data_IF_144999263793
#
_entry.id   IF_144999263793
#
_cell.length_a   1.000
_cell.length_b   1.000
_cell.length_c   1.000
_cell.angle_alpha   90.00
_cell.angle_beta   90.00
_cell.angle_gamma   90.00
#
_symmetry.space_group_name_H-M   'P 1'
#
loop_
_entity.id
_entity.type
_entity.pdbx_description
1 polymer ?
#
# COMPACT_ATOMS: atom_id res chain seq x y z
N UNK A 1 -16.02 43.74 20.62
CA UNK A 1 -15.00 43.17 19.41
C UNK A 1 -14.59 41.80 19.79
N UNK A 2 -15.49 41.75 19.14
CA UNK A 2 -15.44 39.95 19.29
C UNK A 2 -14.51 39.12 18.23
N UNK A 3 -13.12 38.61 19.01
CA UNK A 3 -12.06 38.18 18.47
C UNK A 3 -13.27 36.29 17.70
N UNK A 4 -13.42 36.49 16.50
CA UNK A 4 -14.06 35.32 16.10
C UNK A 4 -12.49 34.04 15.79
N UNK A 5 -12.50 33.42 16.59
CA UNK A 5 -11.59 31.95 17.33
C UNK A 5 -12.26 31.29 15.89
N UNK A 6 -11.19 31.77 14.81
CA UNK A 6 -11.26 30.63 13.59
C UNK A 6 -10.55 29.33 14.14
N UNK A 7 -11.01 28.23 14.51
CA UNK A 7 -10.71 26.96 14.65
C UNK A 7 -9.96 26.61 13.56
N UNK A 8 -8.42 26.62 13.97
CA UNK A 8 -7.71 26.18 12.99
C UNK A 8 -8.16 24.66 12.45
N UNK A 9 -8.35 24.32 11.39
CA UNK A 9 -8.97 23.28 10.30
C UNK A 9 -7.81 22.55 10.79
N UNK A 10 -8.13 21.21 11.74
CA UNK A 10 -7.42 20.30 12.07
C UNK A 10 -6.82 19.44 10.19
N UNK A 11 -5.51 19.54 10.45
CA UNK A 11 -4.93 18.87 9.02
C UNK A 11 -5.49 17.37 9.10
N UNK A 12 -5.55 16.65 7.73
CA UNK A 12 -6.19 15.08 7.88
C UNK A 12 -4.25 14.85 7.79
N UNK A 13 -4.58 13.56 8.94
CA UNK A 13 -3.52 12.66 9.04
C UNK A 13 -3.89 11.33 8.06
N UNK A 14 -3.41 11.28 6.72
CA UNK A 14 -3.04 10.40 5.88
C UNK A 14 -1.99 9.45 5.76
N UNK A 15 -2.28 8.06 6.49
CA UNK A 15 -1.75 6.55 6.62
C UNK A 15 -0.72 6.46 5.41
N UNK A 16 0.21 6.27 5.31
CA UNK A 16 1.02 5.63 4.20
C UNK A 16 2.21 4.80 4.85
N UNK A 17 2.05 3.93 4.01
CA UNK A 17 3.36 2.80 4.03
C UNK A 17 4.21 2.76 2.40
N UNK A 18 5.82 3.16 2.67
CA UNK A 18 6.51 3.12 1.03
C UNK A 18 6.09 4.41 0.34
N UNK A 19 5.08 4.36 -0.73
CA UNK A 19 5.14 5.48 -1.97
C UNK A 19 4.04 5.99 -1.49
N UNK A 20 4.51 7.47 -1.33
CA UNK A 20 3.42 8.61 -1.22
C UNK A 20 2.44 9.13 -2.63
N UNK A 21 2.99 8.26 -3.37
CA UNK A 21 2.34 8.15 -5.09
C UNK A 21 1.18 8.29 -5.34
N UNK A 22 0.48 7.22 -4.53
CA UNK A 22 -0.80 6.91 -4.78
C UNK A 22 -1.67 7.66 -3.27
N UNK A 23 -1.38 8.39 -2.76
CA UNK A 23 -1.99 8.96 -1.72
C UNK A 23 -2.13 10.38 -2.35
N UNK A 24 -0.59 10.69 -2.92
CA UNK A 24 -1.03 12.42 -3.70
C UNK A 24 -1.61 11.94 -4.80
N UNK A 25 -1.74 10.86 -5.39
CA UNK A 25 -2.64 11.10 -6.73
C UNK A 25 -4.16 11.36 -6.05
N UNK A 26 -4.60 10.49 -5.31
CA UNK A 26 -6.08 10.61 -4.85
C UNK A 26 -6.55 12.13 -4.51
N UNK A 27 -5.10 12.45 -3.86
CA UNK A 27 -5.50 14.19 -3.31
C UNK A 27 -5.60 14.27 -4.34
N UNK A 28 -4.86 14.91 -5.14
CA UNK A 28 -4.93 14.85 -6.90
C UNK A 28 -6.27 14.92 -7.41
N UNK A 29 -6.85 13.94 -7.41
CA UNK A 29 -7.75 13.30 -8.09
C UNK A 29 -9.00 14.16 -7.57
N UNK A 30 -9.10 14.09 -6.00
CA UNK A 30 -10.35 15.07 -5.56
C UNK A 30 -10.07 16.62 -5.24
N UNK A 31 -8.73 17.05 -5.28
CA UNK A 31 -8.90 18.66 -5.58
C UNK A 31 -8.50 19.11 -3.91
N UNK A 32 -7.69 18.00 -3.07
CA UNK A 32 -7.52 17.88 -1.94
C UNK A 32 -6.30 19.14 -1.64
N UNK A 33 -6.40 20.52 -0.95
CA UNK A 33 -5.50 20.96 -0.73
C UNK A 33 -4.14 20.32 -0.42
N UNK A 34 -3.18 19.59 -0.71
CA UNK A 34 -2.17 19.32 0.23
C UNK A 34 -1.83 19.84 1.37
N UNK A 35 -1.52 21.03 1.34
CA UNK A 35 -1.20 21.82 2.70
C UNK A 35 -2.36 21.40 4.14
N UNK A 36 -3.58 20.70 3.80
CA UNK A 36 -4.54 20.56 4.34
C UNK A 36 -4.09 19.07 5.00
N UNK A 37 -3.02 18.77 4.70
CA UNK A 37 -2.56 17.09 4.57
C UNK A 37 -1.30 16.78 5.65
N UNK A 38 -1.19 16.23 6.57
CA UNK A 38 0.04 15.33 7.31
C UNK A 38 0.00 13.89 6.73
N UNK A 39 1.54 13.67 5.88
CA UNK A 39 1.18 12.21 5.80
C UNK A 39 1.80 11.66 6.92
N UNK A 40 1.51 10.63 7.42
CA UNK A 40 2.05 9.84 8.59
C UNK A 40 2.50 8.54 8.17
N UNK A 41 3.92 8.51 8.11
CA UNK A 41 4.05 6.83 7.70
C UNK A 41 3.84 5.50 8.91
N UNK A 42 3.41 4.53 8.69
CA UNK A 42 3.47 3.56 9.72
C UNK A 42 3.98 2.26 9.15
N UNK A 43 4.36 1.65 10.24
CA UNK A 43 4.89 0.56 10.10
C UNK A 43 4.22 -1.00 9.27
N UNK A 44 4.84 -1.21 8.14
CA UNK A 44 3.67 -2.37 7.46
C UNK A 44 3.31 -3.97 8.61
N UNK A 45 5.05 -4.08 10.09
CA UNK A 45 4.42 -4.91 10.75
C UNK A 45 3.43 -4.80 11.76
N UNK A 46 2.97 -3.85 11.66
CA UNK A 46 2.03 -3.55 12.88
C UNK A 46 0.80 -2.55 11.97
N UNK A 47 0.16 -2.75 10.80
CA UNK A 47 -0.46 -1.88 9.49
C UNK A 47 -1.51 -1.08 10.58
N UNK A 48 -2.34 -1.84 11.41
CA UNK A 48 -3.39 -0.70 12.01
C UNK A 48 -3.10 -0.05 13.61
N UNK A 49 -1.80 -0.05 13.67
CA UNK A 49 -0.86 0.32 14.85
C UNK A 49 -1.79 1.77 14.86
N UNK A 50 -1.28 2.45 13.87
CA UNK A 50 -1.58 4.00 13.83
C UNK A 50 -3.06 4.19 14.08
N UNK A 51 -3.88 3.79 13.30
CA UNK A 51 -5.14 4.31 13.56
C UNK A 51 -5.86 3.43 14.55
N UNK A 52 -5.30 2.48 15.37
CA UNK A 52 -6.22 2.44 16.70
C UNK A 52 -5.61 3.19 17.86
N UNK A 53 -4.56 3.76 17.60
CA UNK A 53 -3.50 4.60 18.70
C UNK A 53 -4.53 6.23 18.54
N UNK A 54 -4.92 6.20 16.94
CA UNK A 54 -5.58 7.50 16.37
C UNK A 54 -4.43 8.50 16.20
N UNK A 55 -3.09 8.01 15.72
CA UNK A 55 -2.33 8.61 15.11
C UNK A 55 -2.64 9.31 13.36
N UNK A 56 -3.68 8.60 13.27
CA UNK A 56 -4.06 8.52 11.21
C UNK A 56 -5.25 8.77 11.53
N UNK A 57 -5.98 9.54 10.94
CA UNK A 57 -7.39 9.39 10.94
C UNK A 57 -8.20 8.22 9.67
N UNK A 58 -6.74 9.02 8.50
CA UNK A 58 -7.32 7.57 6.92
C UNK A 58 -6.16 7.04 6.67
N UNK A 59 -6.19 5.71 5.96
CA UNK A 59 -5.04 5.09 5.22
C UNK A 59 -5.35 3.89 4.19
N UNK A 60 -4.41 4.37 3.11
CA UNK A 60 -4.76 3.50 2.02
C UNK A 60 -4.38 1.83 2.44
N UNK A 61 -5.37 1.43 2.26
CA UNK A 61 -5.60 0.01 2.10
C UNK A 61 -5.73 -0.77 0.70
N UNK A 62 -4.83 -2.23 0.48
CA UNK A 62 -5.73 -2.56 -0.50
C UNK A 62 -6.13 -3.74 -0.33
N UNK A 63 -6.92 -4.49 -1.05
CA UNK A 63 -8.17 -5.51 -0.98
C UNK A 63 -8.80 -5.14 0.22
N UNK A 64 -9.90 -6.06 0.28
CA UNK A 64 -10.95 -5.76 1.83
C UNK A 64 -10.63 -6.29 2.84
N UNK A 65 -10.94 -5.62 3.76
CA UNK A 65 -10.21 -6.04 5.17
C UNK A 65 -11.21 -6.71 6.24
N UNK A 66 -10.98 -7.86 6.54
CA UNK A 66 -12.27 -8.77 7.61
C UNK A 66 -11.57 -8.09 9.48
N UNK A 67 -10.66 -6.77 9.42
CA UNK A 67 -10.29 -6.30 10.90
C UNK A 67 -12.21 -5.81 11.23
N UNK A 68 -12.67 -6.38 12.47
CA UNK A 68 -14.05 -5.38 13.16
C UNK A 68 -14.04 -4.35 13.42
N UNK A 69 -12.38 -3.72 13.71
CA UNK A 69 -12.60 -2.23 14.33
C UNK A 69 -12.50 -1.27 13.31
N UNK A 70 -12.15 -1.41 11.93
CA UNK A 70 -11.80 -0.83 11.13
C UNK A 70 -12.39 -0.93 9.70
N UNK A 71 -13.29 0.45 9.40
CA UNK A 71 -14.47 0.48 8.07
C UNK A 71 -13.08 0.92 6.93
N UNK A 72 -13.68 0.73 5.86
CA UNK A 72 -12.90 1.13 4.14
C UNK A 72 -14.41 1.48 3.27
N UNK A 73 -13.50 2.48 2.51
CA UNK A 73 -14.53 3.11 1.70
C UNK A 73 -14.85 1.83 0.44
N UNK A 74 -15.67 2.02 -0.37
CA UNK A 74 -15.53 1.62 -1.97
C UNK A 74 -14.16 1.66 -2.37
N UNK A 75 -13.34 0.72 -3.57
CA UNK A 75 -12.48 0.94 -4.44
C UNK A 75 -12.75 2.51 -4.73
N UNK A 76 -11.70 3.47 -4.53
CA UNK A 76 -11.17 4.57 -5.12
C UNK A 76 -9.73 4.95 -5.84
N UNK A 77 -9.46 3.61 -6.27
CA UNK A 77 -7.86 2.79 -7.42
C UNK A 77 -8.09 2.22 -7.14
N UNK A 78 -6.93 1.53 -8.47
CA UNK A 78 -6.20 0.26 -8.56
C UNK A 78 -5.03 0.64 -8.75
N UNK A 79 -3.86 -0.32 -8.31
CA UNK A 79 -2.69 -0.55 -8.02
C UNK A 79 -2.26 -1.63 -8.77
N UNK A 80 -1.27 -1.33 -9.73
CA UNK A 80 -0.53 -2.68 -10.86
C UNK A 80 0.39 -3.38 -10.00
N UNK A 81 0.10 -4.76 -10.46
CA UNK A 81 1.44 -5.52 -9.62
C UNK A 81 2.59 -5.56 -10.18
N UNK A 82 3.54 -6.13 -9.14
CA UNK A 82 4.86 -5.84 -9.98
C UNK A 82 6.18 -6.99 -8.74
N UNK A 83 6.52 -6.91 -9.06
CA UNK A 83 7.90 -7.65 -8.65
C UNK A 83 9.01 -6.54 -8.59
N UNK A 84 9.45 -6.28 -7.12
CA UNK A 84 10.73 -5.63 -6.35
C UNK A 84 12.37 -6.83 -6.48
N UNK A 85 13.00 -6.06 -7.15
CA UNK A 85 13.94 -7.47 -7.43
C UNK A 85 15.30 -6.14 -7.37
N UNK A 86 16.68 -7.09 -6.93
CA UNK A 86 17.63 -6.45 -7.46
C UNK A 86 18.18 -5.94 -8.84
N UNK A 87 18.80 -4.91 -9.49
CA UNK A 87 19.11 -4.34 -10.36
C UNK A 87 19.92 -5.63 -11.27
N UNK A 88 20.74 -6.47 -10.68
CA UNK A 88 21.37 -7.57 -11.26
C UNK A 88 20.92 -8.61 -11.12
N UNK A 89 19.51 -9.04 -10.84
CA UNK A 89 18.24 -10.24 -11.63
C UNK A 89 18.18 -10.16 -12.44
N UNK A 90 18.05 -11.71 -13.24
CA UNK A 90 17.22 -12.15 -13.98
C UNK A 90 16.19 -11.54 -14.91
N UNK A 91 15.12 -10.79 -13.95
CA UNK A 91 13.81 -10.29 -13.84
C UNK A 91 14.08 -9.22 -14.40
N UNK A 92 14.80 -8.31 -13.98
CA UNK A 92 15.52 -6.82 -13.68
C UNK A 92 15.36 -6.23 -15.30
N UNK A 93 16.17 -6.73 -16.24
CA UNK A 93 15.89 -5.90 -17.34
C UNK A 93 14.81 -6.36 -18.16
N UNK A 94 13.82 -6.43 -18.12
CA UNK A 94 12.50 -6.86 -18.17
C UNK A 94 11.46 -6.20 -18.32
N UNK A 95 10.61 -5.81 -19.43
CA UNK A 95 9.98 -4.74 -19.70
C UNK A 95 8.67 -5.11 -18.58
N UNK A 96 8.10 -6.54 -18.72
CA UNK A 96 7.40 -6.86 -17.50
C UNK A 96 7.40 -8.51 -17.65
N UNK A 97 7.27 -9.00 -16.77
CA UNK A 97 7.26 -10.52 -15.98
C UNK A 97 5.78 -10.74 -15.76
N UNK A 98 5.52 -12.76 -16.22
CA UNK A 98 4.40 -13.78 -15.79
C UNK A 98 4.98 -13.70 -14.51
N UNK A 99 3.39 -13.92 -13.49
CA UNK A 99 3.77 -14.48 -12.09
C UNK A 99 4.57 -15.76 -12.30
N UNK A 100 4.12 -16.33 -13.39
CA UNK A 100 4.41 -17.76 -13.58
C UNK A 100 6.02 -18.14 -13.63
N UNK A 101 7.12 -16.82 -14.19
CA UNK A 101 8.65 -16.38 -14.08
C UNK A 101 8.77 -16.40 -12.61
N UNK A 102 8.03 -15.06 -11.78
CA UNK A 102 8.49 -15.10 -10.26
C UNK A 102 8.48 -16.20 -9.67
N UNK A 103 7.56 -17.54 -9.67
CA UNK A 103 7.58 -18.84 -9.04
C UNK A 103 8.50 -19.70 -8.82
N UNK A 104 9.69 -18.60 -9.71
CA UNK A 104 10.46 -19.76 -9.94
C UNK A 104 12.10 -19.50 -8.60
N UNK A 105 11.69 -17.97 -7.73
CA UNK A 105 12.56 -17.98 -7.25
C UNK A 105 11.47 -17.52 -5.61
N UNK A 106 12.32 -17.78 -4.63
CA UNK A 106 11.95 -17.91 -3.22
C UNK A 106 10.98 -15.89 -3.00
N UNK A 107 9.69 -15.86 -2.84
CA UNK A 107 9.39 -14.69 -2.48
C UNK A 107 9.71 -14.61 -1.00
N UNK A 108 9.10 -13.55 -0.88
CA UNK A 108 8.89 -13.06 1.13
C UNK A 108 7.81 -13.53 1.69
N UNK A 109 8.06 -13.38 2.63
CA UNK A 109 6.48 -13.92 3.69
C UNK A 109 6.30 -12.73 4.43
N UNK A 110 4.93 -13.07 5.00
CA UNK A 110 4.51 -12.05 5.70
C UNK A 110 5.18 -10.95 6.81
N UNK A 111 5.10 -9.81 6.70
CA UNK A 111 5.45 -8.55 7.92
C UNK A 111 4.93 -9.11 9.07
N UNK A 112 5.39 -8.89 9.97
CA UNK A 112 5.21 -8.96 11.74
C UNK A 112 3.59 -9.68 11.54
N UNK A 113 2.33 -9.11 11.95
CA UNK A 113 0.91 -8.97 12.38
C UNK A 113 0.12 -8.98 11.04
N UNK A 114 1.01 -8.31 9.92
CA UNK A 114 0.01 -8.17 8.62
C UNK A 114 -0.97 -9.56 8.42
N UNK A 115 -2.35 -8.85 8.17
CA UNK A 115 -3.35 -9.86 7.74
C UNK A 115 -2.79 -11.15 7.22
N UNK A 116 -2.88 -12.30 7.30
CA UNK A 116 -2.46 -13.54 6.52
C UNK A 116 -3.08 -13.61 5.22
N UNK A 117 -4.80 -13.05 5.28
CA UNK A 117 -5.69 -13.34 4.31
C UNK A 117 -5.05 -11.95 3.39
N UNK A 118 -4.84 -10.82 3.72
CA UNK A 118 -4.35 -9.93 2.36
C UNK A 118 -3.20 -10.37 1.94
N UNK A 119 -2.27 -10.71 2.55
CA UNK A 119 -0.77 -11.22 2.04
C UNK A 119 -1.56 -12.46 1.00
N UNK A 120 -2.00 -13.65 1.42
CA UNK A 120 -2.63 -14.27 0.33
C UNK A 120 -2.71 -13.36 -0.82
N UNK A 121 -3.54 -12.41 -0.81
CA UNK A 121 -3.97 -11.60 -2.30
C UNK A 121 -2.24 -11.00 -2.61
N UNK A 122 -1.68 -10.38 -1.72
CA UNK A 122 -0.18 -9.66 -2.08
C UNK A 122 0.99 -10.56 -2.69
N UNK A 123 0.84 -11.91 -1.78
CA UNK A 123 1.46 -12.95 -2.73
C UNK A 123 0.59 -14.01 -2.92
N UNK A 124 0.36 -14.54 -4.01
CA UNK A 124 -0.82 -15.73 -4.03
C UNK A 124 0.31 -17.10 -3.56
N UNK A 125 -0.32 -18.16 -2.91
CA UNK A 125 0.23 -19.34 -1.82
C UNK A 125 0.40 -19.90 -3.34
N UNK A 126 -0.06 -19.94 -4.93
CA UNK A 126 -0.42 -20.44 -5.75
C UNK A 126 -0.08 -19.29 -7.36
N UNK A 127 0.69 -19.32 -8.73
CA UNK A 127 -0.01 -19.06 -9.64
C UNK A 127 -1.30 -19.36 -10.06
N UNK A 128 -1.67 -18.61 -10.63
CA UNK A 128 -3.09 -18.92 -11.83
C UNK A 128 -2.74 -20.74 -12.64
N UNK A 129 -1.26 -21.03 -13.03
CA UNK A 129 -1.46 -22.22 -13.91
C UNK A 129 -0.91 -23.59 -12.29
N UNK A 130 -1.08 -23.01 -10.94
CA UNK A 130 -0.98 -23.86 -9.70
C UNK A 130 0.37 -24.06 -9.63
N UNK A 131 1.51 -23.60 -10.30
CA UNK A 131 2.64 -23.17 -9.75
C UNK A 131 3.14 -22.85 -7.81
N UNK A 132 3.31 -23.34 -7.13
CA UNK A 132 3.54 -22.90 -6.02
C UNK A 132 4.64 -21.75 -5.58
N UNK A 133 4.35 -20.30 -4.90
CA UNK A 133 5.07 -19.43 -4.96
C UNK A 133 5.57 -19.84 -3.68
N UNK A 134 6.62 -19.95 -3.21
CA UNK A 134 7.53 -20.25 -1.59
C UNK A 134 7.78 -18.64 -1.43
N UNK A 135 7.44 -18.63 0.39
CA UNK A 135 7.26 -17.72 0.79
C UNK A 135 8.32 -17.77 1.74
N UNK A 136 9.45 -17.85 1.75
CA UNK A 136 10.98 -18.00 2.59
C UNK A 136 11.53 -16.66 3.29
N UNK A 137 11.81 -15.46 3.06
CA UNK A 137 12.56 -15.00 3.45
C UNK A 137 11.25 -14.37 4.26
N UNK A 138 11.47 -13.86 5.34
CA UNK A 138 10.60 -12.99 6.22
C UNK A 138 10.97 -11.60 5.46
N UNK A 139 9.90 -10.54 5.29
CA UNK A 139 9.86 -9.09 5.27
C UNK A 139 10.35 -8.37 6.79
N UNK A 140 10.62 -7.84 6.76
CA UNK A 140 11.04 -6.98 7.81
C UNK A 140 11.05 -5.47 7.80
N UNK A 141 11.92 -4.61 8.05
CA UNK A 141 12.45 -3.25 7.35
C UNK A 141 12.96 -3.25 5.79
N UNK A 142 12.35 -1.97 5.23
CA UNK A 142 12.81 -1.89 4.00
C UNK A 142 14.24 -1.62 3.59
N UNK A 143 14.80 -1.70 4.15
CA UNK A 143 17.00 -1.91 4.15
C UNK A 143 17.09 -2.68 4.28
N UNK A 144 16.24 -3.96 5.18
CA UNK A 144 16.60 -5.21 5.64
C UNK A 144 16.13 -5.81 4.02
N UNK A 145 14.89 -5.68 3.75
CA UNK A 145 14.60 -6.64 2.53
C UNK A 145 14.79 -6.16 1.49
N UNK A 146 15.61 -5.15 0.97
CA UNK A 146 16.72 -4.43 -0.13
C UNK A 146 18.06 -5.24 0.15
N UNK A 147 18.26 -5.25 1.34
CA UNK A 147 19.76 -6.03 1.59
C UNK A 147 19.31 -7.69 1.12
N UNK A 148 18.67 -8.11 1.78
CA UNK A 148 18.41 -9.76 1.21
C UNK A 148 18.10 -9.52 -0.01
N UNK A 149 17.17 -9.46 -1.08
CA UNK A 149 17.32 -8.67 -2.27
C UNK A 149 18.57 -8.74 -3.24
N UNK A 150 19.39 -8.01 -3.10
CA UNK A 150 20.46 -7.30 -3.51
C UNK A 150 21.77 -8.91 -2.98
N UNK A 151 21.30 -9.56 -2.36
CA UNK A 151 22.34 -10.88 -1.81
C UNK A 151 21.77 -12.04 -1.94
N UNK A 152 20.72 -11.82 -2.55
CA UNK A 152 20.00 -14.01 -3.07
C UNK A 152 19.38 -13.03 -4.51
N UNK A 153 18.78 -14.15 -4.73
CA UNK A 153 17.66 -14.18 -6.24
C UNK A 153 16.48 -14.49 -5.27
N UNK A 154 15.94 -14.14 -4.17
CA UNK A 154 14.39 -13.59 -4.02
C UNK A 154 13.92 -12.54 -4.43
N UNK A 155 12.68 -12.45 -4.79
CA UNK A 155 12.01 -11.69 -4.94
C UNK A 155 10.84 -11.24 -3.95
N UNK A 156 10.32 -9.39 -4.20
CA UNK A 156 9.28 -9.14 -3.64
C UNK A 156 8.02 -8.79 -4.43
N UNK A 157 7.04 -9.52 -4.28
CA UNK A 157 6.02 -9.32 -5.21
C UNK A 157 4.89 -8.47 -4.73
N UNK A 158 4.75 -7.35 -5.23
CA UNK A 158 4.05 -5.84 -4.31
C UNK A 158 3.38 -5.04 -5.96
N UNK A 159 3.58 -4.31 -5.79
CA UNK A 159 2.80 -3.03 -6.32
C UNK A 159 3.98 -1.84 -7.27
N UNK A 160 3.14 -1.68 -8.29
CA UNK A 160 4.07 -0.79 -8.89
C UNK A 160 3.71 0.56 -8.64
N UNK A 161 3.04 1.53 -7.76
CA UNK A 161 3.14 2.46 -6.62
C UNK A 161 4.52 2.70 -5.75
N UNK A 162 5.32 1.58 -5.47
CA UNK A 162 6.48 1.44 -4.91
C UNK A 162 7.71 1.78 -6.01
N UNK A 163 7.58 2.00 -7.11
CA UNK A 163 8.85 2.28 -7.64
C UNK A 163 9.16 3.87 -7.65
N UNK A 164 8.31 4.75 -6.77
CA UNK A 164 8.14 6.03 -6.84
C UNK A 164 9.34 6.04 -5.43
N UNK A 165 9.80 4.98 -4.81
CA UNK A 165 9.94 4.73 -3.22
C UNK A 165 11.24 3.87 -3.50
N UNK A 166 11.74 3.18 -4.44
CA UNK A 166 12.98 2.23 -4.74
C UNK A 166 13.89 3.09 -4.33
N UNK A 167 14.49 1.98 -3.54
CA UNK A 167 15.89 2.35 -2.89
C UNK A 167 17.18 1.78 -3.73
N UNK A 168 18.04 2.54 -3.88
CA UNK A 168 19.07 2.09 -4.92
C UNK A 168 19.82 0.60 -5.04
N UNK A 169 19.96 0.17 -6.10
CA UNK A 169 20.24 -1.20 -6.20
C UNK A 169 18.86 -1.87 -6.29
N UNK A 170 17.86 -1.50 -6.49
CA UNK A 170 16.31 -1.99 -6.55
C UNK A 170 15.41 -2.03 -7.72
N UNK A 171 15.36 -2.52 -8.66
CA UNK A 171 14.32 -2.42 -9.90
C UNK A 171 12.55 -2.72 -9.40
N UNK A 172 12.02 -2.15 -9.80
CA UNK A 172 10.36 -2.81 -9.75
C UNK A 172 9.97 -3.10 -11.46
N UNK A 173 9.31 -3.76 -11.65
CA UNK A 173 8.90 -4.61 -12.77
C UNK A 173 7.84 -5.14 -12.84
N UNK A 174 6.71 -4.65 -13.75
CA UNK A 174 5.52 -5.14 -13.49
C UNK A 174 5.06 -6.66 -13.93
N UNK A 175 4.19 -6.95 -13.18
CA UNK A 175 3.75 -7.73 -13.19
C UNK A 175 2.08 -7.94 -14.15
N UNK A 176 2.36 -8.70 -15.37
CA UNK A 176 0.96 -8.72 -16.27
C UNK A 176 0.03 -9.38 -16.47
N UNK A 177 0.09 -10.59 -15.68
CA UNK A 177 -0.89 -11.91 -15.52
C UNK A 177 -1.73 -11.32 -14.10
N UNK A 178 -1.58 -10.52 -13.10
CA UNK A 178 -2.06 -10.68 -11.99
C UNK A 178 -3.42 -9.54 -12.19
N UNK A 179 -4.45 -9.68 -11.45
CA UNK A 179 -5.20 -8.75 -11.75
C UNK A 179 -4.59 -7.49 -10.68
N UNK A 180 -4.87 -5.84 -10.94
CA UNK A 180 -4.00 -4.92 -9.83
C UNK A 180 -5.19 -4.63 -8.78
N UNK A 181 -4.42 -4.42 -7.83
CA UNK A 181 -5.15 -4.19 -6.34
C UNK A 181 -5.79 -2.85 -6.14
N UNK A 182 -7.39 -3.63 -5.80
CA UNK A 182 -8.22 -2.51 -5.33
C UNK A 182 -7.66 -1.72 -4.31
N UNK A 183 -8.10 -0.66 -4.62
CA UNK A 183 -7.50 0.37 -3.44
C UNK A 183 -8.43 1.17 -2.84
N UNK A 184 -8.49 1.08 -1.27
CA UNK A 184 -9.69 1.45 -1.24
C UNK A 184 -9.31 2.59 0.46
N UNK A 185 -10.12 3.44 0.92
CA UNK A 185 -9.43 4.62 2.13
C UNK A 185 -10.33 3.61 3.53
N UNK A 186 -9.55 3.26 4.66
CA UNK A 186 -9.43 2.59 5.59
C UNK A 186 -9.42 3.68 6.79
N UNK A 187 -10.52 3.39 8.04
CA UNK A 187 -10.71 4.34 9.27
C UNK A 187 -10.95 3.45 10.05
N UNK A 188 -10.81 3.74 11.72
CA UNK A 188 -11.62 3.31 12.83
C UNK A 188 -12.96 3.23 12.61
N UNK A 189 -13.58 2.26 12.74
CA UNK A 189 -15.14 2.46 13.15
C UNK A 189 -15.65 2.88 13.55
N UNK A 190 -15.21 3.03 15.18
CA UNK A 190 -15.71 3.67 16.05
C UNK A 190 -15.84 4.85 16.59
N UNK A 191 -14.71 5.48 15.57
CA UNK A 191 -14.17 6.82 15.76
C UNK A 191 -14.85 7.92 14.90
N UNK A 192 -15.82 9.20 15.72
CA UNK A 192 -15.81 10.46 15.05
C UNK A 192 -14.73 10.46 14.12
N UNK A 193 -15.04 10.94 13.07
CA UNK A 193 -14.11 11.49 12.39
C UNK A 193 -14.50 12.74 12.26
N UNK A 194 -13.63 14.05 11.79
CA UNK A 194 -13.15 15.16 11.16
C UNK A 194 -14.64 15.21 10.22
N UNK A 195 -15.20 16.71 10.04
CA UNK A 195 -16.16 16.50 8.82
C UNK A 195 -15.27 16.51 7.36
N UNK A 196 -14.08 17.23 7.50
CA UNK A 196 -13.35 17.21 6.30
C UNK A 196 -13.02 15.72 5.64
N UNK A 197 -12.47 15.26 7.02
CA UNK A 197 -12.24 13.33 6.83
C UNK A 197 -13.13 12.54 5.99
N UNK A 198 -14.38 12.85 6.34
CA UNK A 198 -15.31 12.59 5.84
C UNK A 198 -16.01 12.69 4.32
N UNK A 199 -15.56 14.13 4.32
CA UNK A 199 -15.91 14.88 3.02
C UNK A 199 -14.92 14.68 2.17
N UNK A 200 -12.98 14.08 2.33
CA UNK A 200 -12.40 13.60 1.73
C UNK A 200 -12.47 12.45 1.03
N UNK A 201 -13.09 10.89 2.04
CA UNK A 201 -13.28 10.02 2.19
C UNK A 201 -14.53 10.05 0.68
N UNK A 202 -16.06 10.22 1.03
CA UNK A 202 -16.83 10.95 -0.26
C UNK A 202 -16.57 11.55 -1.33
N UNK A 203 -15.82 12.24 -1.59
CA UNK A 203 -14.95 12.95 -2.89
C UNK A 203 -14.07 11.93 -3.53
N UNK A 204 -13.83 10.98 -2.80
CA UNK A 204 -12.49 10.06 -3.35
C UNK A 204 -13.36 8.92 -4.19
N UNK A 205 -14.61 8.40 -3.16
CA UNK A 205 -15.41 7.66 -3.88
C UNK A 205 -15.99 8.23 -4.92
N UNK A 206 -16.89 9.43 -5.43
CA UNK A 206 -17.49 9.96 -6.10
C UNK A 206 -16.10 10.34 -7.09
N UNK A 207 -15.08 10.36 -7.20
CA UNK A 207 -13.96 10.53 -8.53
C UNK A 207 -13.88 9.27 -9.34
N UNK A 208 -13.55 8.39 -8.22
CA UNK A 208 -13.39 6.85 -8.76
C UNK A 208 -14.63 6.43 -9.76
N UNK A 209 -15.83 6.77 -9.50
CA UNK A 209 -16.69 6.68 -10.33
C UNK A 209 -17.29 7.33 -11.47
N UNK A 210 -16.47 7.96 -11.52
CA UNK A 210 -16.05 9.25 -13.32
C UNK A 210 -15.55 8.57 -14.33
#
# INVERSE_FOLDING_TARGET
MSRTSATEARRLRFGVHGSYQLATNLLAAVRHDPEQVTFVPYDVREPFAGLRAGDIDVMIVKYALQEPDVAFSATVAFDGRAVIVAEDHPLAAREAVSVEEVADYDAFDRPGTFPPYVWDQVVPPTTPLGRPIRRVPRMTTMEETAAILRRTRAVHLSFRSLAAAALPGITVVPVHDLPPAPVSLAWLRNRKLPASVREFITEAERSAQR
#
